data_IF_342881614735
#
_entry.id   IF_342881614735
#
_cell.length_a   1.000
_cell.length_b   1.000
_cell.length_c   1.000
_cell.angle_alpha   90.00
_cell.angle_beta   90.00
_cell.angle_gamma   90.00
#
_symmetry.space_group_name_H-M   'P 1'
#
loop_
_entity.id
_entity.type
_entity.pdbx_description
1 polymer ?
#
# COMPACT_ATOMS: atom_id res chain seq x y z
N UNK A 1 25.97 -24.64 -17.07
CA UNK A 1 24.52 -24.43 -15.81
C UNK A 1 24.59 -23.23 -15.51
N UNK A 2 24.43 -22.00 -16.70
CA UNK A 2 23.62 -20.52 -16.31
C UNK A 2 22.15 -20.42 -16.61
N UNK A 3 21.48 -20.36 -16.25
CA UNK A 3 20.35 -19.72 -16.55
C UNK A 3 19.21 -19.09 -16.11
N UNK A 4 18.56 -20.22 -15.05
CA UNK A 4 17.20 -20.04 -14.50
C UNK A 4 16.95 -18.84 -13.57
N UNK A 5 17.83 -17.83 -13.15
CA UNK A 5 17.97 -17.01 -12.46
C UNK A 5 16.63 -15.50 -12.67
N UNK A 6 16.42 -15.23 -14.00
CA UNK A 6 15.95 -13.84 -14.04
C UNK A 6 14.80 -13.60 -14.84
N UNK A 7 13.65 -15.21 -14.19
CA UNK A 7 12.30 -15.47 -15.29
C UNK A 7 11.62 -14.48 -14.48
N UNK A 8 11.17 -14.09 -13.08
CA UNK A 8 10.54 -13.49 -12.06
C UNK A 8 10.39 -11.94 -12.13
N UNK A 9 11.32 -11.30 -13.11
CA UNK A 9 11.55 -9.97 -13.29
C UNK A 9 11.79 -9.56 -14.23
N UNK A 10 11.59 -9.90 -15.59
CA UNK A 10 11.66 -9.53 -16.95
C UNK A 10 10.67 -8.47 -17.02
N UNK A 11 9.92 -7.41 -16.76
CA UNK A 11 9.07 -7.04 -16.96
C UNK A 11 9.24 -5.79 -18.55
N UNK A 12 8.44 -5.96 -18.80
CA UNK A 12 8.25 -5.11 -20.15
C UNK A 12 8.47 -3.71 -19.96
N UNK A 13 8.89 -2.81 -20.10
CA UNK A 13 9.13 -1.51 -19.82
C UNK A 13 8.60 -0.78 -20.70
N UNK A 14 7.31 -0.01 -20.92
CA UNK A 14 6.79 0.79 -21.92
C UNK A 14 7.10 2.56 -21.83
N UNK A 15 7.56 2.64 -23.39
CA UNK A 15 8.64 3.83 -23.68
C UNK A 15 7.42 4.74 -24.70
N UNK A 16 6.22 3.87 -24.78
CA UNK A 16 5.20 4.80 -25.76
C UNK A 16 4.33 6.05 -25.08
N UNK A 17 4.65 7.33 -25.23
CA UNK A 17 4.59 8.83 -24.71
C UNK A 17 3.03 8.52 -24.11
N UNK A 18 2.59 7.54 -24.72
CA UNK A 18 0.80 8.03 -24.48
C UNK A 18 0.29 7.13 -23.51
N UNK A 19 1.35 6.20 -22.74
CA UNK A 19 1.57 4.83 -22.18
C UNK A 19 1.87 5.42 -20.78
N UNK A 20 2.99 5.82 -21.08
CA UNK A 20 3.99 6.48 -20.48
C UNK A 20 3.20 7.56 -19.15
N UNK A 21 2.08 8.74 -20.17
CA UNK A 21 0.93 9.50 -19.25
C UNK A 21 0.24 8.68 -18.73
N UNK A 22 -0.51 8.04 -19.19
CA UNK A 22 -1.77 7.21 -18.43
C UNK A 22 -0.86 6.17 -16.88
N UNK A 23 0.26 5.72 -17.43
CA UNK A 23 1.26 5.11 -16.10
C UNK A 23 1.05 5.90 -14.92
N UNK A 24 1.36 7.53 -15.10
CA UNK A 24 1.41 8.29 -14.17
C UNK A 24 0.62 8.79 -13.73
N UNK A 25 -0.40 8.90 -14.58
CA UNK A 25 -2.50 9.04 -13.87
C UNK A 25 -2.72 7.70 -12.66
N UNK A 26 -2.02 6.50 -13.31
CA UNK A 26 -2.67 5.32 -12.62
C UNK A 26 -1.75 5.50 -11.48
N UNK A 27 -0.28 6.01 -11.48
CA UNK A 27 0.12 5.81 -10.21
C UNK A 27 -0.14 6.75 -8.75
N UNK A 28 -0.99 7.75 -9.36
CA UNK A 28 -1.16 9.43 -8.72
C UNK A 28 -2.32 8.83 -8.10
N UNK A 29 -3.30 8.29 -9.09
CA UNK A 29 -4.75 7.80 -8.39
C UNK A 29 -4.84 6.59 -7.89
N UNK A 30 -4.30 5.86 -7.69
CA UNK A 30 -4.23 4.94 -6.80
C UNK A 30 -3.69 4.95 -5.36
N UNK A 31 -2.59 5.70 -5.53
CA UNK A 31 -1.94 6.65 -4.66
C UNK A 31 -2.92 6.97 -3.29
N UNK A 32 -3.45 7.82 -4.23
CA UNK A 32 -4.40 9.05 -3.78
C UNK A 32 -5.97 8.23 -2.99
N UNK A 33 -6.01 7.42 -4.16
CA UNK A 33 -7.46 7.32 -3.12
C UNK A 33 -7.19 5.93 -2.36
N UNK A 34 -6.40 5.50 -2.80
CA UNK A 34 -5.72 3.90 -1.83
C UNK A 34 -5.39 4.66 -0.10
N UNK A 35 -4.58 5.41 -0.39
CA UNK A 35 -4.24 6.08 1.19
C UNK A 35 -5.25 7.05 1.87
N UNK A 36 -6.23 7.30 1.07
CA UNK A 36 -7.90 8.09 1.76
C UNK A 36 -8.13 7.33 2.12
N UNK A 37 -8.70 5.76 1.51
CA UNK A 37 -9.27 5.10 1.95
C UNK A 37 -8.69 3.89 3.03
N UNK A 38 -7.75 3.71 3.09
CA UNK A 38 -6.93 3.25 4.53
C UNK A 38 -6.46 4.30 5.58
N UNK A 39 -6.56 5.51 5.40
CA UNK A 39 -6.63 6.59 6.34
C UNK A 39 -8.21 6.61 7.12
N UNK A 40 -9.46 6.54 6.59
CA UNK A 40 -10.71 6.40 6.98
C UNK A 40 -11.04 5.18 7.73
N UNK A 41 -10.45 3.90 7.07
CA UNK A 41 -9.87 2.41 8.18
C UNK A 41 -9.47 2.35 9.26
N UNK A 42 -7.95 3.18 9.17
CA UNK A 42 -7.06 3.53 9.96
C UNK A 42 -7.66 4.61 10.85
N UNK A 43 -8.60 5.06 10.74
CA UNK A 43 -9.32 6.44 11.60
C UNK A 43 -10.57 5.78 12.46
N UNK A 44 -10.75 4.65 12.35
CA UNK A 44 -12.01 4.41 13.09
C UNK A 44 -11.56 2.81 13.77
N UNK A 45 -10.33 2.31 13.34
CA UNK A 45 -9.74 1.20 13.91
C UNK A 45 -8.94 1.46 15.47
N UNK A 46 -8.15 3.09 14.93
CA UNK A 46 -7.19 4.23 15.71
C UNK A 46 -8.69 4.49 17.02
N UNK A 47 -9.26 5.32 16.62
CA UNK A 47 -10.69 5.67 17.51
C UNK A 47 -10.79 4.00 18.72
N UNK A 48 -11.12 3.23 17.69
CA UNK A 48 -11.72 1.75 18.61
C UNK A 48 -10.70 1.27 19.76
N UNK A 49 -9.35 1.24 19.02
CA UNK A 49 -8.33 1.02 20.04
C UNK A 49 -7.55 1.96 21.00
N UNK A 50 -8.11 2.96 20.78
CA UNK A 50 -7.66 4.03 21.98
C UNK A 50 -9.04 4.01 23.33
N UNK A 51 -9.78 3.86 22.77
CA UNK A 51 -10.85 3.40 23.59
C UNK A 51 -10.74 2.45 24.80
N UNK A 52 -10.11 1.33 24.05
CA UNK A 52 -10.03 -0.07 24.52
C UNK A 52 -9.18 0.16 25.79
N UNK A 53 -8.20 0.75 25.02
CA UNK A 53 -6.59 1.17 25.92
C UNK A 53 -7.23 1.84 26.83
N UNK A 54 -8.20 2.73 27.25
CA UNK A 54 -8.88 3.74 28.38
C UNK A 54 -8.97 3.02 29.22
N UNK A 55 -9.63 2.27 29.08
CA UNK A 55 -10.31 0.62 30.09
C UNK A 55 -8.89 -0.22 30.06
N UNK A 56 -8.70 -0.40 29.42
CA UNK A 56 -7.50 -1.94 29.45
C UNK A 56 -6.18 -1.48 29.17
N UNK A 57 -5.26 -0.89 29.78
CA UNK A 57 -3.71 -0.29 29.53
C UNK A 57 -3.22 -1.52 28.59
N UNK A 58 -3.49 -2.68 29.03
CA UNK A 58 -2.28 -3.99 28.90
C UNK A 58 -2.86 -4.98 27.52
N UNK A 59 -4.14 -3.84 26.83
CA UNK A 59 -4.31 -3.93 25.35
C UNK A 59 -3.26 -3.43 24.42
N UNK A 60 -2.40 -2.57 24.76
CA UNK A 60 -1.59 -1.87 23.95
C UNK A 60 -1.31 -2.42 23.10
N UNK A 61 -0.35 -3.77 23.16
CA UNK A 61 0.18 -4.74 22.34
C UNK A 61 -0.54 -5.22 21.34
N UNK A 62 -2.09 -5.73 21.25
CA UNK A 62 -2.82 -6.12 20.67
C UNK A 62 -3.60 -5.11 19.52
N UNK A 63 -3.99 -3.89 20.36
CA UNK A 63 -4.42 -2.85 19.79
C UNK A 63 -3.36 -2.27 18.56
N UNK A 64 -1.97 -2.66 18.58
CA UNK A 64 -0.78 -2.08 17.50
C UNK A 64 -0.67 -3.04 16.56
N UNK A 65 -0.80 -4.42 16.74
CA UNK A 65 -1.04 -5.34 15.69
C UNK A 65 -2.41 -5.21 14.66
N UNK A 66 -3.83 -4.62 15.40
CA UNK A 66 -5.27 -3.80 14.57
C UNK A 66 -4.66 -2.79 13.82
N UNK A 67 -4.11 -1.85 14.55
CA UNK A 67 -3.79 -0.72 13.86
C UNK A 67 -2.81 -1.35 13.05
N UNK A 68 -1.47 -1.85 12.19
CA UNK A 68 -0.85 -2.20 11.77
C UNK A 68 -1.27 -3.37 10.95
N UNK A 69 -2.07 -3.66 10.75
CA UNK A 69 -2.97 -4.62 9.72
C UNK A 69 -3.79 -3.98 9.14
N UNK A 70 -4.65 -2.66 9.66
CA UNK A 70 -5.42 -1.33 8.77
C UNK A 70 -4.15 -0.48 8.07
N UNK A 71 -3.32 -0.39 8.55
CA UNK A 71 -2.25 0.44 8.01
C UNK A 71 -1.40 -0.51 6.44
N UNK A 72 -1.77 -1.53 6.65
CA UNK A 72 -1.72 -2.53 5.03
C UNK A 72 -2.14 -1.76 4.15
N UNK A 73 -3.14 -1.44 3.74
CA UNK A 73 -4.05 -0.90 3.10
C UNK A 73 -2.97 0.17 2.35
N UNK A 74 -2.82 0.98 3.17
CA UNK A 74 -2.20 2.44 2.45
C UNK A 74 -1.27 1.78 1.83
N UNK A 75 -0.01 0.86 2.58
CA UNK A 75 1.39 0.45 2.05
C UNK A 75 0.74 -0.52 0.73
N UNK A 76 -0.77 -0.87 0.79
CA UNK A 76 -0.04 -1.82 -0.76
C UNK A 76 -0.73 -1.20 -1.90
N UNK A 77 -1.36 -0.11 -1.48
CA UNK A 77 -1.92 0.99 -2.53
C UNK A 77 -0.58 1.34 -3.14
N UNK A 78 0.82 1.81 -2.18
CA UNK A 78 2.07 2.13 -2.68
C UNK A 78 2.47 1.64 -3.02
N UNK A 79 3.06 0.58 -3.13
CA UNK A 79 3.58 -0.58 -3.45
C UNK A 79 2.66 -0.97 -5.07
N UNK A 80 1.35 -0.94 -5.40
CA UNK A 80 0.63 -0.70 -6.66
C UNK A 80 1.63 -0.07 -6.97
N UNK A 81 1.27 1.60 -7.15
CA UNK A 81 2.13 2.62 -7.70
C UNK A 81 3.48 2.54 -8.07
N UNK A 82 4.34 1.87 -7.18
CA UNK A 82 5.73 1.97 -7.13
C UNK A 82 5.91 0.68 -8.52
N UNK A 83 5.18 -0.28 -8.63
CA UNK A 83 5.22 -1.20 -9.11
C UNK A 83 4.58 -0.80 -10.76
N UNK A 84 3.72 0.27 -10.79
CA UNK A 84 3.35 1.43 -11.88
C UNK A 84 4.30 1.68 -12.35
N UNK A 85 5.36 2.85 -11.80
CA UNK A 85 6.58 3.27 -12.10
C UNK A 85 7.93 1.96 -12.72
N UNK A 86 7.71 1.74 -12.02
CA UNK A 86 8.62 0.44 -12.50
C UNK A 86 8.39 -0.34 -13.94
N UNK A 87 7.19 0.21 -14.38
CA UNK A 87 7.07 -0.42 -15.54
C UNK A 87 7.15 0.64 -17.09
N UNK A 88 6.98 1.74 -16.40
CA UNK A 88 6.96 2.64 -17.47
C UNK A 88 8.50 3.62 -17.87
#
# INVERSE_FOLDING_TARGET
MQGAGRAWAQTATYSDPIIVKWGFLAAALVAGIGTVAAAIAVAVVGAAALGALSEKPELAGRALIFLGLAEGLAIYSLIIAIMILGKI
#
